data_IF_721916998111
#
_entry.id   IF_721916998111
#
_cell.length_a   1.000
_cell.length_b   1.000
_cell.length_c   1.000
_cell.angle_alpha   90.00
_cell.angle_beta   90.00
_cell.angle_gamma   90.00
#
_symmetry.space_group_name_H-M   'P 1'
#
loop_
_entity.id
_entity.type
_entity.pdbx_description
1 polymer ?
#
# COMPACT_ATOMS: atom_id res chain seq x y z
N UNK A 1 -36.27 31.93 -3.81
CA UNK A 1 -37.18 30.70 -3.70
C UNK A 1 -36.67 29.26 -4.71
N UNK A 2 -37.18 29.52 -5.77
CA UNK A 2 -36.48 28.59 -6.52
C UNK A 2 -35.32 27.67 -6.62
N UNK A 3 -34.05 28.70 -6.40
CA UNK A 3 -32.91 28.28 -6.61
C UNK A 3 -32.54 26.97 -5.47
N UNK A 4 -33.79 27.69 -4.26
CA UNK A 4 -32.94 26.60 -2.88
C UNK A 4 -33.86 25.10 -2.66
N UNK A 5 -34.88 25.26 -3.83
CA UNK A 5 -35.33 24.06 -3.62
C UNK A 5 -34.70 23.01 -4.89
N UNK A 6 -34.47 23.94 -6.12
CA UNK A 6 -33.75 23.26 -7.09
C UNK A 6 -31.98 22.35 -6.79
N UNK A 7 -31.57 23.47 -5.49
CA UNK A 7 -30.46 22.88 -4.71
C UNK A 7 -30.81 21.48 -3.71
N UNK A 8 -32.12 21.94 -3.75
CA UNK A 8 -32.83 20.48 -2.30
C UNK A 8 -32.69 19.24 -2.93
N UNK A 9 -33.40 19.33 -3.98
CA UNK A 9 -34.28 18.22 -5.19
C UNK A 9 -32.50 17.95 -5.62
N UNK A 10 -31.66 18.42 -5.87
CA UNK A 10 -30.01 18.12 -6.31
C UNK A 10 -29.82 17.54 -5.65
N UNK A 11 -29.64 17.86 -4.31
CA UNK A 11 -29.11 17.36 -2.74
C UNK A 11 -29.91 15.71 -2.51
N UNK A 12 -31.06 15.81 -3.03
CA UNK A 12 -31.68 14.51 -2.48
C UNK A 12 -31.71 13.45 -3.66
N UNK A 13 -31.99 13.90 -5.10
CA UNK A 13 -31.81 12.97 -5.96
C UNK A 13 -30.21 12.66 -5.76
N UNK A 14 -28.79 13.51 -5.88
CA UNK A 14 -27.47 12.97 -5.61
C UNK A 14 -28.07 11.97 -4.54
N UNK A 15 -28.17 12.23 -3.52
CA UNK A 15 -27.78 11.35 -2.18
C UNK A 15 -28.58 9.92 -1.98
N UNK A 16 -29.88 10.09 -3.16
CA UNK A 16 -30.96 8.92 -3.71
C UNK A 16 -29.83 8.45 -4.63
N UNK A 17 -29.26 8.74 -5.49
CA UNK A 17 -28.30 8.06 -6.77
C UNK A 17 -26.88 7.83 -5.80
N UNK A 18 -26.10 8.17 -4.58
CA UNK A 18 -25.05 8.36 -4.09
C UNK A 18 -25.60 6.83 -3.15
N UNK A 19 -26.73 6.55 -2.52
CA UNK A 19 -27.19 5.14 -2.06
C UNK A 19 -27.38 4.09 -2.36
N UNK A 20 -27.33 4.12 -4.14
CA UNK A 20 -27.40 3.22 -5.52
C UNK A 20 -25.85 2.59 -5.29
N UNK A 21 -24.65 3.92 -5.39
CA UNK A 21 -23.87 3.28 -5.09
C UNK A 21 -22.75 3.04 -3.49
N UNK A 22 -23.62 2.81 -2.55
CA UNK A 22 -23.27 2.08 -1.34
C UNK A 22 -23.72 1.12 -1.43
N UNK A 23 -21.97 0.19 -1.49
CA UNK A 23 -22.36 -0.99 -1.57
C UNK A 23 -23.15 -1.56 -0.17
N UNK A 24 -23.85 -2.50 -0.36
CA UNK A 24 -24.44 -3.14 1.04
C UNK A 24 -23.37 -3.56 2.09
N UNK A 25 -23.81 -2.89 3.04
CA UNK A 25 -23.26 -3.07 4.36
C UNK A 25 -23.48 -4.65 4.57
N UNK A 26 -22.13 -5.41 4.51
CA UNK A 26 -22.02 -6.83 4.51
C UNK A 26 -21.51 -7.31 3.41
N UNK A 27 -21.42 -6.60 1.98
CA UNK A 27 -20.46 -7.20 1.12
C UNK A 27 -19.41 -8.33 1.27
N UNK A 28 -19.67 -9.28 0.92
CA UNK A 28 -17.95 -10.47 0.71
C UNK A 28 -17.55 -10.17 -0.21
N UNK A 29 -17.41 -9.06 -1.42
CA UNK A 29 -16.38 -8.77 -2.11
C UNK A 29 -15.43 -7.99 -1.85
N UNK A 30 -14.41 -8.37 -2.30
CA UNK A 30 -13.07 -7.61 -2.01
C UNK A 30 -13.04 -6.00 -2.82
N UNK A 31 -12.63 -5.44 -2.65
CA UNK A 31 -12.49 -4.12 -2.45
C UNK A 31 -10.71 -3.47 -3.45
N UNK A 32 -9.98 -4.50 -2.92
CA UNK A 32 -8.57 -4.91 -2.99
C UNK A 32 -8.65 -5.42 -4.79
N UNK A 33 -7.48 -5.03 -4.83
CA UNK A 33 -7.02 -5.65 -6.60
C UNK A 33 -6.85 -7.46 -6.65
N UNK A 34 -6.52 -8.14 -5.39
CA UNK A 34 -6.21 -9.25 -5.69
C UNK A 34 -7.01 -10.19 -4.02
N UNK A 35 -7.82 -9.10 -3.34
CA UNK A 35 -8.41 -9.89 -1.75
C UNK A 35 -7.47 -9.14 -0.50
N UNK A 36 -6.37 -8.56 -0.89
CA UNK A 36 -5.88 -8.35 0.05
C UNK A 36 -6.35 -7.11 1.68
N UNK A 37 -7.36 -6.50 1.37
CA UNK A 37 -8.36 -6.23 2.64
C UNK A 37 -9.13 -7.80 3.45
N UNK A 38 -9.09 -8.95 2.79
CA UNK A 38 -10.06 -9.63 3.33
C UNK A 38 -8.17 -10.56 4.25
N UNK A 39 -7.15 -10.18 3.85
CA UNK A 39 -5.81 -10.75 4.81
C UNK A 39 -6.25 -9.69 5.78
N UNK A 40 -5.77 -8.21 5.38
CA UNK A 40 -5.78 -7.65 6.43
C UNK A 40 -7.36 -7.48 7.67
N UNK A 41 -8.56 -8.10 7.33
CA UNK A 41 -9.66 -8.53 8.31
C UNK A 41 -8.68 -9.60 9.15
N UNK A 42 -8.51 -10.24 8.87
CA UNK A 42 -7.72 -11.39 9.55
C UNK A 42 -6.57 -11.43 9.99
N UNK A 43 -5.80 -10.47 9.93
CA UNK A 43 -4.59 -9.38 10.69
C UNK A 43 -5.08 -9.29 12.20
N UNK A 44 -6.17 -8.36 11.61
CA UNK A 44 -6.61 -7.03 12.53
C UNK A 44 -7.47 -8.20 13.70
N UNK A 45 -7.87 -9.11 13.45
CA UNK A 45 -8.91 -9.76 14.16
C UNK A 45 -7.95 -10.63 15.11
N UNK A 46 -6.50 -11.03 14.32
CA UNK A 46 -5.62 -11.84 15.22
C UNK A 46 -5.00 -10.87 16.11
N UNK A 47 -4.46 -9.46 16.02
CA UNK A 47 -4.08 -9.03 16.54
C UNK A 47 -4.93 -7.81 17.58
N UNK A 48 -5.98 -7.83 17.25
CA UNK A 48 -6.96 -7.11 18.56
C UNK A 48 -7.64 -8.25 19.60
N UNK A 49 -7.45 -9.68 19.14
CA UNK A 49 -7.80 -10.85 20.41
C UNK A 49 -6.75 -11.07 21.16
N UNK A 50 -5.24 -11.00 20.56
CA UNK A 50 -4.36 -11.54 20.73
C UNK A 50 -3.24 -10.26 21.81
N UNK A 51 -3.34 -9.02 21.77
CA UNK A 51 -2.81 -7.57 21.87
C UNK A 51 -3.87 -7.18 22.93
N UNK A 52 -3.24 -6.57 23.59
CA UNK A 52 -4.15 -5.19 24.41
C UNK A 52 -4.16 -4.26 24.16
N UNK A 53 -4.23 -4.02 22.51
CA UNK A 53 -4.45 -2.81 21.83
C UNK A 53 -5.27 -2.39 20.70
N UNK A 54 -6.29 -1.75 21.08
CA UNK A 54 -7.37 -1.78 20.15
C UNK A 54 -7.72 -0.21 19.61
N UNK A 55 -6.34 0.40 19.24
CA UNK A 55 -6.43 1.41 18.03
C UNK A 55 -6.63 0.45 16.63
N UNK A 56 -7.98 1.46 15.71
CA UNK A 56 -8.29 1.77 15.11
C UNK A 56 -7.72 2.22 13.50
N UNK A 57 -6.63 2.58 13.96
CA UNK A 57 -6.54 4.21 13.28
C UNK A 57 -5.76 3.74 11.94
N UNK A 58 -5.76 4.21 10.74
CA UNK A 58 -5.31 3.97 9.20
C UNK A 58 -4.67 4.74 8.72
N UNK A 59 -3.43 4.81 7.87
CA UNK A 59 -3.08 5.30 7.18
C UNK A 59 -2.76 4.89 6.05
N UNK A 60 -3.65 5.84 4.74
CA UNK A 60 -3.30 5.16 3.62
C UNK A 60 -3.08 6.27 2.60
N UNK A 61 -1.47 5.70 1.99
CA UNK A 61 -0.86 6.77 1.12
C UNK A 61 -1.05 6.30 -0.02
N UNK A 62 -1.49 7.36 -0.88
CA UNK A 62 -1.86 6.94 -2.42
C UNK A 62 -3.04 6.64 -2.47
N UNK A 63 -4.27 7.36 -1.72
CA UNK A 63 -5.69 6.37 -1.58
C UNK A 63 -6.70 6.62 -2.84
N UNK A 64 -5.96 7.19 -3.93
CA UNK A 64 -6.71 7.14 -5.14
C UNK A 64 -7.28 7.90 -5.13
N UNK A 65 -8.76 7.18 -6.19
CA UNK A 65 -10.07 7.51 -5.67
C UNK A 65 -10.94 6.92 -4.97
N UNK A 66 -10.11 6.06 -3.93
CA UNK A 66 -11.04 5.62 -2.19
C UNK A 66 -11.38 4.42 -2.60
N UNK A 67 -11.92 3.76 -3.67
CA UNK A 67 -12.31 2.70 -3.57
C UNK A 67 -12.34 1.56 -4.62
N UNK A 68 -11.57 1.76 -5.68
CA UNK A 68 -11.03 1.46 -6.88
C UNK A 68 -9.70 0.44 -6.62
N UNK A 69 -9.28 -0.85 -6.54
CA UNK A 69 -8.55 -1.64 -5.93
C UNK A 69 -7.79 -1.20 -4.20
N UNK A 70 -8.97 -0.35 -3.36
CA UNK A 70 -8.14 0.47 -2.19
C UNK A 70 -8.33 -1.46 -0.87
N UNK A 71 -7.64 -1.24 -0.10
CA UNK A 71 -6.66 -2.17 0.71
C UNK A 71 -7.98 -1.30 2.27
N UNK A 72 -7.78 -0.62 2.17
CA UNK A 72 -8.54 0.16 3.30
C UNK A 72 -9.94 1.00 3.23
N UNK A 73 -10.91 0.92 2.16
CA UNK A 73 -12.27 1.46 2.08
C UNK A 73 -12.79 0.64 2.80
N UNK A 74 -13.30 -1.08 2.72
CA UNK A 74 -13.70 -1.30 3.52
C UNK A 74 -14.10 -1.31 5.53
N UNK A 75 -12.77 -1.07 5.77
CA UNK A 75 -12.51 -0.92 7.32
C UNK A 75 -12.94 0.71 7.04
N UNK A 76 -12.71 1.76 6.64
CA UNK A 76 -13.02 3.13 6.62
C UNK A 76 -14.75 3.20 6.55
N UNK A 77 -15.46 2.15 5.77
CA UNK A 77 -16.50 1.86 5.61
C UNK A 77 -17.41 1.93 6.66
N UNK A 78 -16.43 0.62 7.46
CA UNK A 78 -17.05 -0.34 8.89
C UNK A 78 -16.65 1.03 10.19
N UNK A 79 -15.99 2.21 10.02
CA UNK A 79 -15.83 3.06 10.75
C UNK A 79 -14.83 3.52 11.65
N UNK A 80 -13.38 2.67 10.97
CA UNK A 80 -12.39 3.35 11.49
C UNK A 80 -12.03 4.26 11.54
N UNK A 81 -10.86 4.90 11.88
CA UNK A 81 -10.29 6.30 12.22
C UNK A 81 -9.01 6.52 11.26
N UNK A 82 -9.03 7.56 10.53
CA UNK A 82 -7.66 7.53 9.61
C UNK A 82 -7.24 8.74 8.98
N UNK A 83 -6.36 8.50 8.20
CA UNK A 83 -6.28 9.69 7.13
C UNK A 83 -5.54 8.82 5.64
N UNK A 84 -6.58 9.63 4.64
CA UNK A 84 -6.31 9.32 3.34
C UNK A 84 -5.94 10.07 2.16
N UNK A 85 -4.70 9.87 1.98
CA UNK A 85 -3.68 10.80 1.10
C UNK A 85 -3.69 10.29 -0.16
N UNK A 86 -3.97 11.67 -0.61
CA UNK A 86 -4.00 11.38 -2.25
C UNK A 86 -3.75 12.69 -3.02
N UNK A 87 -2.12 12.89 -4.21
CA UNK A 87 -1.60 14.08 -4.44
C UNK A 87 -2.47 14.55 -5.56
N UNK A 88 -3.35 13.24 -6.82
CA UNK A 88 -3.90 13.89 -7.63
C UNK A 88 -5.00 14.65 -7.50
N UNK A 89 -5.09 15.44 -8.37
CA UNK A 89 -6.48 16.38 -7.79
C UNK A 89 -7.85 15.59 -8.22
N UNK A 90 -7.75 14.90 -9.92
CA UNK A 90 -9.14 14.19 -10.19
C UNK A 90 -9.52 13.22 -9.11
N UNK A 91 -8.81 12.52 -8.88
CA UNK A 91 -8.62 11.05 -7.94
C UNK A 91 -9.43 11.58 -6.32
N UNK A 92 -8.27 12.71 -5.85
CA UNK A 92 -9.05 13.39 -4.86
C UNK A 92 -10.48 13.63 -5.36
N UNK A 93 -10.83 14.23 -5.88
CA UNK A 93 -12.26 15.11 -6.02
C UNK A 93 -13.57 13.94 -5.77
N UNK A 94 -12.83 12.47 -6.66
CA UNK A 94 -13.62 11.44 -6.47
C UNK A 94 -13.39 10.87 -4.78
N UNK A 95 -12.33 10.74 -4.23
CA UNK A 95 -12.04 10.43 -3.21
C UNK A 95 -12.62 11.00 -1.68
N UNK A 96 -12.79 12.53 -1.75
CA UNK A 96 -13.44 14.04 -1.23
C UNK A 96 -15.37 13.57 -1.03
N UNK A 97 -15.57 13.30 -2.17
CA UNK A 97 -17.23 13.15 -2.32
C UNK A 97 -17.40 12.13 -1.95
N UNK A 98 -17.00 10.71 -1.92
CA UNK A 98 -17.11 9.00 -1.82
C UNK A 98 -17.02 9.52 -0.11
N UNK A 99 -16.05 10.29 0.29
CA UNK A 99 -15.22 9.82 2.00
C UNK A 99 -16.50 10.98 2.86
N UNK A 100 -17.06 12.12 2.22
CA UNK A 100 -18.01 13.32 3.09
C UNK A 100 -19.02 12.55 4.15
N UNK A 101 -19.11 10.62 4.13
CA UNK A 101 -20.20 9.86 4.35
C UNK A 101 -19.22 9.74 5.88
N UNK A 102 -18.07 9.31 5.90
CA UNK A 102 -17.23 8.79 6.80
C UNK A 102 -16.35 9.87 7.51
N UNK A 103 -16.98 10.58 8.75
CA UNK A 103 -17.10 11.62 9.68
C UNK A 103 -15.35 11.56 10.57
N UNK A 104 -14.79 10.21 10.50
CA UNK A 104 -13.62 9.45 11.22
C UNK A 104 -12.56 9.51 10.24
N UNK A 105 -12.42 9.92 9.08
CA UNK A 105 -11.40 9.99 8.05
C UNK A 105 -10.79 11.19 7.51
N UNK A 106 -9.80 11.40 8.10
CA UNK A 106 -9.20 12.86 7.26
C UNK A 106 -8.86 12.55 5.81
N UNK A 107 -9.11 13.71 5.39
CA UNK A 107 -8.88 13.58 3.59
C UNK A 107 -7.79 14.47 3.48
N UNK A 108 -6.24 14.35 2.53
CA UNK A 108 -5.19 15.28 2.59
C UNK A 108 -4.51 15.03 1.20
N UNK A 109 -5.09 16.72 0.77
CA UNK A 109 -4.54 16.55 -0.93
C UNK A 109 -2.80 16.97 -0.69
N UNK A 110 -2.28 15.93 -0.69
CA UNK A 110 -0.39 16.13 -0.91
C UNK A 110 -0.11 15.18 -1.20
N UNK A 111 1.64 15.41 -1.94
CA UNK A 111 2.34 14.29 -2.28
C UNK A 111 3.13 14.00 -1.07
N UNK A 112 3.15 13.12 -0.57
CA UNK A 112 3.89 12.18 0.25
C UNK A 112 5.13 12.40 0.04
N UNK A 113 6.34 12.92 0.86
CA UNK A 113 7.63 12.83 0.66
C UNK A 113 8.32 12.25 2.11
N UNK A 114 9.74 12.04 1.38
CA UNK A 114 10.33 11.48 3.05
C UNK A 114 10.64 12.60 3.78
N UNK A 115 11.24 13.52 3.67
CA UNK A 115 11.58 15.22 4.28
C UNK A 115 9.71 15.52 5.04
N UNK A 116 8.76 15.43 4.53
CA UNK A 116 7.44 16.03 5.07
C UNK A 116 6.62 14.71 5.48
N UNK A 117 6.55 13.89 5.33
CA UNK A 117 5.22 12.24 5.43
C UNK A 117 5.70 12.56 7.29
N UNK A 118 6.11 12.79 7.90
CA UNK A 118 6.53 12.72 9.21
C UNK A 118 5.78 14.17 10.10
N UNK A 119 5.75 15.20 9.20
CA UNK A 119 4.68 16.21 9.53
C UNK A 119 3.20 16.28 9.27
N UNK A 120 3.17 14.99 8.08
CA UNK A 120 1.65 14.70 7.22
C UNK A 120 1.18 13.81 8.66
N UNK A 121 1.54 13.07 9.00
CA UNK A 121 1.28 12.10 10.22
C UNK A 121 0.78 12.77 11.31
N UNK A 122 1.58 13.94 12.01
CA UNK A 122 1.11 14.45 12.92
C UNK A 122 0.19 15.29 12.69
N UNK A 123 -0.06 15.93 11.68
CA UNK A 123 -0.82 17.01 11.24
C UNK A 123 -2.27 16.21 11.13
N UNK A 124 -2.07 14.72 10.73
CA UNK A 124 -3.43 13.84 10.60
C UNK A 124 -3.74 13.27 12.21
N UNK A 125 -2.83 13.61 13.11
CA UNK A 125 -2.66 13.06 14.80
C UNK A 125 -2.72 11.86 15.00
N UNK A 126 -2.03 10.68 13.96
CA UNK A 126 -1.79 9.34 13.66
C UNK A 126 -1.46 9.01 15.13
N UNK A 127 -1.48 7.97 15.68
CA UNK A 127 -0.83 7.49 17.05
C UNK A 127 0.40 6.63 16.96
N UNK A 128 1.42 7.06 17.18
CA UNK A 128 2.62 6.32 17.08
C UNK A 128 2.57 5.19 16.61
N UNK A 129 1.87 3.89 17.35
CA UNK A 129 1.41 2.63 16.92
C UNK A 129 0.38 2.84 16.12
N UNK A 130 -0.22 3.07 15.27
CA UNK A 130 -1.59 2.87 14.20
C UNK A 130 -1.72 2.02 14.05
N UNK A 131 -2.87 1.46 13.66
CA UNK A 131 -2.78 -0.21 13.28
C UNK A 131 -2.37 -0.78 11.77
N UNK A 132 -2.40 0.55 10.85
CA UNK A 132 -2.05 -0.19 9.51
C UNK A 132 -1.82 1.44 9.09
N UNK A 133 -0.76 0.74 7.81
CA UNK A 133 -0.13 1.23 6.69
C UNK A 133 -0.70 0.88 5.68
N UNK A 134 -0.91 1.42 4.48
CA UNK A 134 -0.96 0.95 3.41
C UNK A 134 -0.54 1.86 2.64
N UNK A 135 0.63 1.97 1.89
CA UNK A 135 1.84 2.30 1.14
C UNK A 135 1.78 1.90 -0.38
N UNK A 136 1.61 2.54 -0.93
CA UNK A 136 1.90 2.52 -2.68
C UNK A 136 1.85 3.44 -3.44
N UNK A 137 3.24 3.79 -3.80
CA UNK A 137 3.42 5.32 -4.87
C UNK A 137 3.93 5.10 -6.06
N UNK A 138 3.82 3.63 -6.20
CA UNK A 138 4.93 3.88 -7.80
C UNK A 138 6.12 4.61 -7.93
N UNK A 139 6.82 4.53 -6.37
CA UNK A 139 8.21 5.36 -6.39
C UNK A 139 8.70 5.11 -5.75
N UNK A 140 9.04 6.62 -5.04
CA UNK A 140 10.90 5.94 -3.82
C UNK A 140 9.77 5.47 -2.59
N UNK A 141 9.11 4.48 -2.68
CA UNK A 141 8.18 3.82 -1.43
C UNK A 141 9.18 3.46 -0.38
N UNK A 142 10.13 3.12 -0.73
CA UNK A 142 11.41 2.69 0.32
C UNK A 142 11.62 3.76 1.48
N UNK A 143 12.06 4.86 0.56
CA UNK A 143 12.16 6.13 1.30
C UNK A 143 11.41 6.42 2.50
N UNK A 144 10.18 6.95 1.54
CA UNK A 144 8.44 6.88 2.93
C UNK A 144 8.76 5.62 3.64
N UNK A 145 8.93 4.60 3.42
CA UNK A 145 8.28 3.83 4.60
C UNK A 145 9.99 3.85 5.72
N UNK A 146 10.76 3.74 5.15
CA UNK A 146 12.00 3.85 6.15
C UNK A 146 11.91 5.53 6.68
N UNK A 147 11.66 6.89 6.68
CA UNK A 147 11.22 7.89 7.53
C UNK A 147 9.75 7.53 8.29
N UNK A 148 8.70 6.77 7.76
CA UNK A 148 7.63 7.10 8.55
C UNK A 148 8.56 5.52 9.89
N UNK A 149 9.02 4.98 9.53
CA UNK A 149 9.34 3.60 10.85
C UNK A 149 10.22 4.57 11.77
N UNK A 150 11.48 5.35 11.20
CA UNK A 150 12.32 6.45 11.94
C UNK A 150 11.23 6.64 13.44
N UNK A 151 9.97 6.93 13.12
CA UNK A 151 9.39 7.67 14.35
C UNK A 151 7.80 6.88 14.77
N UNK A 152 7.72 6.45 13.92
CA UNK A 152 5.81 5.36 14.32
C UNK A 152 6.39 4.24 14.20
N UNK A 153 5.30 2.86 14.34
CA UNK A 153 5.46 2.01 14.94
C UNK A 153 4.47 0.93 14.35
N UNK A 154 3.77 1.47 12.81
CA UNK A 154 2.32 0.87 12.69
C UNK A 154 2.54 -0.52 12.86
N UNK A 155 1.28 -1.68 13.32
CA UNK A 155 1.43 -2.46 13.39
C UNK A 155 0.99 -3.48 12.31
N UNK A 156 0.53 -3.28 11.25
CA UNK A 156 0.53 -3.97 10.35
C UNK A 156 0.79 -2.80 8.91
N UNK A 157 2.05 -3.48 7.91
CA UNK A 157 1.91 -2.84 6.32
C UNK A 157 1.46 -3.71 5.64
N UNK A 158 1.21 -2.99 4.81
CA UNK A 158 1.23 -3.33 3.30
C UNK A 158 1.54 -2.19 2.27
N UNK A 159 2.80 -2.83 1.88
CA UNK A 159 3.83 -2.17 0.70
C UNK A 159 3.35 -2.79 -0.81
N UNK A 160 3.37 -2.04 -1.58
CA UNK A 160 3.98 -3.01 -3.19
C UNK A 160 5.08 -2.72 -3.24
N UNK A 161 5.61 -4.03 -3.88
CA UNK A 161 6.96 -4.47 -4.37
C UNK A 161 6.78 -4.41 -5.96
N UNK A 162 8.15 -3.87 -6.31
CA UNK A 162 9.06 -4.16 -7.77
C UNK A 162 8.78 -5.49 -8.16
N UNK A 163 8.04 -6.75 -8.30
CA UNK A 163 7.69 -8.01 -8.44
C UNK A 163 8.41 -8.52 -9.39
N UNK A 164 8.85 -7.47 -10.27
CA UNK A 164 9.54 -7.97 -11.83
C UNK A 164 10.92 -8.09 -11.09
N UNK A 165 11.84 -7.70 -10.52
CA UNK A 165 12.87 -7.90 -9.78
C UNK A 165 13.40 -8.97 -9.35
N UNK A 166 13.76 -9.70 -9.82
CA UNK A 166 13.61 -11.29 -9.02
C UNK A 166 14.82 -11.06 -7.61
N UNK A 167 14.43 -11.91 -6.60
CA UNK A 167 15.19 -12.03 -5.04
C UNK A 167 16.56 -12.97 -6.18
N UNK A 168 17.68 -12.52 -5.53
CA UNK A 168 17.91 -11.43 -4.33
C UNK A 168 18.35 -10.37 -4.87
N UNK A 169 18.19 -9.55 -6.37
CA UNK A 169 19.09 -8.51 -6.53
C UNK A 169 18.07 -7.29 -5.70
N UNK A 170 19.34 -6.12 -5.12
CA UNK A 170 18.57 -4.78 -4.79
C UNK A 170 18.19 -3.62 -5.46
N UNK A 171 17.31 -3.48 -5.46
CA UNK A 171 16.73 -2.09 -6.51
C UNK A 171 15.56 -1.43 -5.47
N UNK A 172 16.16 0.30 -6.00
CA UNK A 172 14.78 1.13 -5.35
C UNK A 172 14.64 1.92 -6.17
N UNK A 173 13.84 2.78 -6.35
CA UNK A 173 13.95 4.25 -6.73
C UNK A 173 14.38 5.58 -5.62
N UNK A 174 15.14 6.10 -5.78
CA UNK A 174 15.51 7.35 -5.31
C UNK A 174 14.69 8.20 -4.83
N UNK A 175 14.58 8.96 -4.66
CA UNK A 175 13.40 10.54 -4.06
C UNK A 175 14.39 11.78 -4.45
N UNK A 176 13.61 12.25 -6.00
CA UNK A 176 13.48 13.37 -6.91
C UNK A 176 12.52 14.31 -6.62
N UNK A 177 12.61 15.62 -6.57
CA UNK A 177 11.36 16.42 -6.39
C UNK A 177 10.42 15.86 -7.76
N UNK A 178 10.89 15.90 -9.00
CA UNK A 178 10.29 15.82 -10.16
C UNK A 178 9.90 14.03 -10.25
N UNK A 179 10.19 13.14 -9.62
CA UNK A 179 10.42 11.64 -9.86
C UNK A 179 8.78 11.45 -9.51
N UNK A 180 8.14 10.71 -10.85
CA UNK A 180 6.69 10.36 -10.51
C UNK A 180 6.93 8.56 -11.59
N UNK A 181 6.34 7.80 -11.53
CA UNK A 181 5.64 6.74 -12.42
C UNK A 181 5.60 6.92 -13.56
N UNK A 182 6.00 6.50 -14.81
CA UNK A 182 6.30 6.86 -16.13
C UNK A 182 5.25 5.45 -16.64
N UNK A 183 5.26 4.50 -16.14
CA UNK A 183 4.14 3.19 -16.67
C UNK A 183 5.21 2.29 -16.89
N UNK A 184 6.52 2.37 -16.96
CA UNK A 184 7.41 1.60 -17.05
C UNK A 184 8.26 0.62 -16.06
N UNK A 185 8.87 0.04 -16.32
CA UNK A 185 9.42 -1.08 -15.06
C UNK A 185 10.48 -0.04 -13.96
N UNK A 186 10.38 0.87 -13.87
CA UNK A 186 11.20 1.68 -12.78
C UNK A 186 9.96 2.23 -11.95
N UNK A 187 9.83 1.56 -11.16
CA UNK A 187 9.03 1.81 -9.57
C UNK A 187 9.71 1.10 -8.95
N UNK A 188 9.20 2.02 -7.31
CA UNK A 188 9.12 1.01 -6.21
C UNK A 188 10.26 1.01 -5.73
N UNK A 189 10.74 -0.72 -5.15
CA UNK A 189 11.40 -1.21 -4.72
C UNK A 189 11.12 -2.89 -4.62
N UNK A 190 12.55 -3.21 -5.46
CA UNK A 190 12.59 -4.96 -4.81
C UNK A 190 12.57 -5.59 -3.86
N UNK A 191 11.73 -6.89 -3.64
CA UNK A 191 11.54 -7.71 -2.59
C UNK A 191 12.86 -7.87 -1.90
N UNK A 192 14.05 -7.79 -1.94
CA UNK A 192 15.21 -8.02 -2.10
C UNK A 192 15.60 -6.49 -0.39
N UNK A 193 14.95 -5.57 -0.84
CA UNK A 193 14.92 -4.39 -0.20
C UNK A 193 14.33 -4.55 1.09
N UNK A 194 13.07 -5.08 1.45
CA UNK A 194 12.41 -5.34 2.60
C UNK A 194 13.39 -6.37 3.78
N UNK A 195 14.57 -6.93 3.50
CA UNK A 195 15.27 -7.44 4.28
C UNK A 195 16.07 -6.04 5.30
N UNK A 196 16.52 -5.13 4.55
CA UNK A 196 17.11 -3.89 5.11
C UNK A 196 16.18 -3.47 6.17
N UNK A 197 14.89 -3.15 5.74
CA UNK A 197 13.66 -2.43 6.69
C UNK A 197 13.47 -3.29 7.92
N UNK A 198 13.36 -4.71 7.61
CA UNK A 198 13.18 -5.49 8.79
C UNK A 198 13.93 -5.52 9.28
N UNK A 199 15.35 -5.83 9.49
CA UNK A 199 16.16 -5.70 10.06
C UNK A 199 16.61 -4.39 10.96
N UNK A 200 16.40 -3.37 10.41
CA UNK A 200 16.37 -1.91 10.39
C UNK A 200 15.92 -0.79 11.72
N UNK A 201 14.27 -1.86 11.65
CA UNK A 201 13.52 -1.63 12.73
C UNK A 201 12.47 -2.42 13.26
N UNK A 202 13.51 -3.96 13.33
CA UNK A 202 12.42 -4.87 14.05
C UNK A 202 11.20 -5.44 14.05
N UNK A 203 10.93 -5.41 12.10
CA UNK A 203 10.00 -5.72 11.50
C UNK A 203 10.25 -7.29 10.84
N UNK A 204 9.32 -7.78 10.47
CA UNK A 204 9.23 -9.28 9.90
C UNK A 204 8.04 -9.05 8.63
N UNK A 205 8.54 -9.64 7.34
CA UNK A 205 7.29 -10.33 6.06
C UNK A 205 6.88 -11.55 6.76
N UNK A 206 5.31 -11.03 7.05
CA UNK A 206 4.78 -12.07 7.05
C UNK A 206 4.09 -12.67 5.73
N UNK A 207 4.03 -12.39 4.89
CA UNK A 207 3.45 -12.78 4.09
C UNK A 207 3.61 -11.85 2.59
N UNK A 208 3.62 -12.32 1.26
CA UNK A 208 3.73 -11.54 -0.24
C UNK A 208 2.56 -12.14 -0.94
N UNK A 209 1.61 -11.33 -1.39
CA UNK A 209 0.62 -11.77 -1.91
C UNK A 209 0.89 -10.96 -3.60
N UNK A 210 1.04 -12.02 -4.76
CA UNK A 210 1.01 -11.13 -5.92
C UNK A 210 2.58 -9.99 -5.57
N UNK A 211 2.14 -8.93 -5.56
CA UNK A 211 3.15 -7.41 -5.56
C UNK A 211 2.74 -6.55 -4.39
N UNK A 212 1.99 -7.33 -3.45
CA UNK A 212 2.23 -6.81 -2.07
C UNK A 212 2.82 -7.70 -1.17
N UNK A 213 3.67 -7.06 -0.24
CA UNK A 213 3.89 -7.19 0.98
C UNK A 213 3.69 -6.63 2.42
N UNK A 214 3.51 -8.45 3.22
CA UNK A 214 2.51 -7.72 4.62
C UNK A 214 4.21 -8.01 5.59
N UNK A 215 3.90 -6.65 5.93
CA UNK A 215 5.25 -6.39 7.14
C UNK A 215 4.51 -6.05 8.54
N UNK A 216 5.11 -7.01 9.75
CA UNK A 216 4.42 -6.57 10.98
C UNK A 216 5.65 -6.18 12.51
N UNK A 217 5.58 -5.72 13.20
CA UNK A 217 6.54 -6.05 14.61
C UNK A 217 6.62 -6.89 14.78
N UNK A 218 7.89 -6.56 15.09
CA UNK A 218 8.43 -8.87 15.62
C UNK A 218 7.19 -9.15 16.99
N UNK A 219 7.15 -8.47 17.63
CA UNK A 219 6.39 -8.51 19.23
C UNK A 219 4.86 -8.81 18.66
N UNK A 220 4.65 -8.08 17.61
CA UNK A 220 3.44 -8.55 17.29
C UNK A 220 2.83 -9.63 16.60
N UNK A 221 4.18 -10.43 16.21
CA UNK A 221 3.95 -11.54 15.03
C UNK A 221 3.95 -12.84 16.42
N UNK A 222 5.03 -11.97 17.43
CA UNK A 222 5.07 -13.29 18.28
C UNK A 222 3.61 -13.51 19.42
N UNK A 223 3.05 -12.19 19.74
CA UNK A 223 2.00 -12.06 20.11
C UNK A 223 1.11 -12.95 19.33
N UNK A 224 0.15 -12.35 18.26
CA UNK A 224 -0.55 -12.66 17.38
C UNK A 224 -0.38 -13.96 16.63
N UNK A 225 0.61 -14.40 16.47
CA UNK A 225 0.77 -15.40 15.51
C UNK A 225 0.21 -14.91 13.63
N UNK A 226 0.84 -14.41 13.03
CA UNK A 226 0.19 -14.27 12.00
C UNK A 226 1.26 -14.79 10.50
N UNK A 227 1.95 -15.15 11.07
CA UNK A 227 3.17 -16.09 10.04
C UNK A 227 3.36 -17.13 11.19
N UNK A 228 2.23 -18.46 10.89
CA UNK A 228 2.17 -19.32 11.52
C UNK A 228 3.19 -20.66 10.61
N UNK A 229 3.86 -20.09 9.92
CA UNK A 229 4.58 -21.03 9.05
C UNK A 229 5.71 -20.20 8.46
N UNK A 230 6.53 -20.02 9.48
CA UNK A 230 8.07 -18.78 8.98
C UNK A 230 8.24 -19.39 7.71
N UNK A 231 8.94 -18.38 7.16
CA UNK A 231 9.76 -19.05 5.44
C UNK A 231 10.46 -17.72 5.50
N UNK A 232 11.82 -18.26 4.70
CA UNK A 232 12.43 -17.05 4.37
C UNK A 232 11.39 -15.70 3.18
N UNK A 233 12.07 -14.77 3.15
CA UNK A 233 11.47 -13.59 2.18
C UNK A 233 11.13 -13.93 0.52
N UNK A 234 12.91 -14.79 0.24
CA UNK A 234 12.86 -15.82 -0.68
C UNK A 234 11.83 -16.71 -1.32
N UNK A 235 11.68 -17.79 -0.23
CA UNK A 235 10.16 -18.58 -0.62
C UNK A 235 9.08 -17.83 0.03
N UNK A 236 8.90 -16.84 0.92
CA UNK A 236 7.69 -15.87 0.42
C UNK A 236 7.05 -15.45 -0.78
N UNK A 237 8.31 -15.09 -1.44
CA UNK A 237 8.32 -14.18 -3.18
C UNK A 237 8.19 -15.28 -3.47
N UNK A 238 8.75 -16.56 -3.88
CA UNK A 238 8.85 -17.60 -4.55
C UNK A 238 6.56 -18.21 -4.69
N UNK A 239 6.40 -18.39 -3.75
CA UNK A 239 5.07 -18.62 -3.09
C UNK A 239 3.67 -17.60 -3.51
N UNK A 240 4.04 -16.72 -3.30
CA UNK A 240 3.24 -15.41 -2.90
C UNK A 240 3.05 -14.67 -4.44
N UNK A 241 4.35 -14.47 -5.40
CA UNK A 241 3.98 -14.32 -6.58
C UNK A 241 4.73 -15.30 -7.32
N UNK A 242 5.91 -15.50 -7.35
CA UNK A 242 6.27 -16.26 -8.36
C UNK A 242 5.80 -17.73 -9.00
N UNK A 243 5.62 -18.64 -8.44
CA UNK A 243 4.73 -19.93 -8.04
C UNK A 243 3.14 -19.71 -8.36
N UNK A 244 2.45 -18.13 -8.52
CA UNK A 244 0.96 -17.96 -8.64
C UNK A 244 0.66 -18.62 -9.63
N UNK A 245 -0.11 -20.18 -10.32
CA UNK A 245 -0.46 -20.13 -11.02
C UNK A 245 -1.52 -19.62 -12.31
N UNK A 246 -2.12 -18.34 -11.71
CA UNK A 246 -2.46 -17.36 -12.90
C UNK A 246 -1.90 -16.18 -12.78
N UNK A 247 -0.40 -16.16 -12.14
CA UNK A 247 0.07 -15.18 -12.17
C UNK A 247 0.25 -14.21 -13.69
N UNK A 248 0.82 -14.97 -14.55
CA UNK A 248 1.02 -14.84 -16.09
C UNK A 248 -0.65 -14.21 -16.64
N UNK A 249 -1.57 -14.39 -15.63
CA UNK A 249 -2.88 -13.60 -16.24
C UNK A 249 -3.01 -11.98 -15.71
N UNK A 250 -2.79 -12.34 -14.10
CA UNK A 250 -2.91 -11.40 -13.66
C UNK A 250 -1.66 -10.27 -14.27
N UNK A 251 -0.49 -11.01 -14.08
CA UNK A 251 0.57 -9.79 -14.75
C UNK A 251 0.99 -9.83 -15.80
N UNK A 252 -0.01 -9.84 -17.27
CA UNK A 252 0.14 -10.46 -18.34
C UNK A 252 0.90 -9.24 -19.07
N UNK A 253 0.95 -7.89 -18.30
CA UNK A 253 1.96 -6.89 -18.71
C UNK A 253 3.17 -6.87 -18.19
N UNK A 254 3.62 -8.20 -17.33
CA UNK A 254 5.31 -8.43 -17.08
C UNK A 254 5.59 -9.31 -18.45
N UNK A 255 5.34 -9.61 -19.29
CA UNK A 255 5.68 -10.70 -20.23
C UNK A 255 6.80 -10.34 -20.93
N UNK A 256 7.56 -8.98 -21.07
CA UNK A 256 8.52 -8.37 -21.61
C UNK A 256 9.72 -9.00 -20.77
N UNK A 257 9.80 -8.49 -19.52
CA UNK A 257 11.25 -8.88 -18.61
C UNK A 257 10.48 -10.04 -17.47
N UNK A 258 9.96 -10.72 -17.49
CA UNK A 258 9.46 -12.22 -17.18
C UNK A 258 10.40 -13.20 -17.06
N UNK A 259 11.25 -12.97 -17.93
CA UNK A 259 12.47 -13.81 -18.72
C UNK A 259 13.46 -13.46 -17.58
N UNK A 260 13.21 -12.32 -17.03
CA UNK A 260 14.88 -11.88 -15.78
C UNK A 260 14.46 -12.81 -14.53
N UNK A 261 13.20 -13.81 -14.20
CA UNK A 261 13.03 -14.22 -12.99
C UNK A 261 13.76 -15.99 -12.95
N UNK A 262 14.55 -15.91 -14.31
CA UNK A 262 15.35 -17.23 -14.38
C UNK A 262 16.94 -17.12 -14.62
N UNK A 263 17.15 -15.47 -14.41
CA UNK A 263 18.18 -15.33 -14.68
C UNK A 263 19.08 -15.00 -13.26
N UNK A 264 20.39 -15.08 -13.13
CA UNK A 264 21.77 -15.07 -12.60
C UNK A 264 21.70 -13.69 -11.98
N UNK A 265 21.79 -13.09 -10.60
CA UNK A 265 21.72 -11.80 -10.31
C UNK A 265 22.44 -10.71 -11.06
N UNK A 266 23.31 -11.54 -11.72
CA UNK A 266 24.79 -10.55 -12.34
C UNK A 266 23.87 -10.16 -13.73
N UNK A 267 23.62 -11.13 -14.26
CA UNK A 267 22.37 -11.05 -15.73
C UNK A 267 21.92 -9.97 -15.48
N UNK A 268 21.07 -10.28 -14.91
CA UNK A 268 19.87 -9.33 -13.74
C UNK A 268 20.02 -7.56 -14.00
N UNK A 269 21.28 -7.71 -13.13
CA UNK A 269 21.91 -6.27 -12.92
C UNK A 269 22.24 -5.87 -14.29
N UNK A 270 23.14 -6.21 -14.93
CA UNK A 270 23.80 -6.05 -16.32
C UNK A 270 22.46 -5.71 -17.32
N UNK A 271 21.09 -6.34 -17.52
CA UNK A 271 20.28 -6.17 -17.75
C UNK A 271 19.53 -4.87 -17.51
N UNK A 272 18.85 -4.66 -16.22
CA UNK A 272 18.15 -3.52 -15.37
C UNK A 272 19.35 -2.30 -15.69
N UNK A 273 20.43 -1.97 -15.38
CA UNK A 273 21.31 -1.19 -15.72
C UNK A 273 21.30 -0.13 -17.04
N UNK A 274 21.14 -1.66 -17.98
CA UNK A 274 20.63 -0.53 -19.40
C UNK A 274 19.56 -0.34 -19.48
N UNK A 275 18.45 -0.89 -18.88
CA UNK A 275 17.16 -0.60 -19.25
C UNK A 275 16.58 0.59 -18.09
N UNK A 276 17.43 0.98 -17.54
CA UNK A 276 17.33 1.87 -16.47
C UNK A 276 18.14 3.18 -16.72
N UNK A 277 18.80 3.02 -17.98
CA UNK A 277 19.95 4.31 -18.19
C UNK A 277 19.39 5.63 -18.46
N UNK A 278 17.74 5.87 -18.36
CA UNK A 278 17.85 7.26 -18.92
C UNK A 278 17.38 7.36 -17.57
N UNK A 279 17.38 6.81 -16.42
CA UNK A 279 16.95 7.20 -15.07
C UNK A 279 18.44 7.13 -14.39
N UNK A 280 19.36 7.20 -14.95
CA UNK A 280 20.86 7.27 -13.87
C UNK A 280 20.88 8.23 -13.35
N UNK A 281 21.19 8.16 -11.94
CA UNK A 281 20.99 9.08 -10.46
C UNK A 281 19.98 8.80 -9.51
N UNK A 282 19.07 8.09 -10.26
CA UNK A 282 17.52 8.26 -9.58
C UNK A 282 16.91 6.72 -8.97
N UNK A 283 18.30 5.70 -8.74
CA UNK A 283 18.26 4.39 -8.13
C UNK A 283 19.39 3.85 -7.79
N UNK A 284 19.02 2.74 -6.72
CA UNK A 284 19.97 2.52 -6.26
C UNK A 284 19.87 0.66 -7.16
N UNK A 285 20.78 -0.03 -7.29
CA UNK A 285 20.73 -1.20 -7.54
C UNK A 285 21.99 -2.08 -7.25
N UNK A 286 22.09 -3.29 -6.64
CA UNK A 286 23.59 -3.67 -5.68
C UNK A 286 23.09 -5.25 -5.95
#
# INVERSE_FOLDING_TARGET
>A
MIKNILRSVLDTLGYEARKKYVPSQHSTESYANFGEDKILASYFDKINKNTNSATNFIVDIAASDGITMSNTFVFFRDGYKGVAVEYDSEKFAFLSNLYKIYPNVQLLRTKALPDTVLSLLKVAEAPKDFLFLNLDIDSYDYFILDSILSEYRPKVICTEINERIPYPTRFTVTYHPDTFWKGDNFFGYSVAMLEDICEKYDYEVVNIHYNNAFLVPKEINQAAKLNENPASIEELYKKGYLNQTDRKVKFAHNSEIDHLLEKSPEEVKEFLKKEFEKYEGNYILE
#
